data_IF_751807773922
#
_entry.id   IF_751807773922
#
_cell.length_a   1.000
_cell.length_b   1.000
_cell.length_c   1.000
_cell.angle_alpha   90.00
_cell.angle_beta   90.00
_cell.angle_gamma   90.00
#
_symmetry.space_group_name_H-M   'P 1'
#
loop_
_entity.id
_entity.type
_entity.pdbx_description
1 polymer ?
#
# COMPACT_ATOMS: atom_id res chain seq x y z
N UNK A 1 1.48 4.39 5.25
CA UNK A 1 2.12 5.36 4.63
C UNK A 1 2.46 5.24 3.02
N UNK A 2 3.35 4.67 2.69
CA UNK A 2 3.59 4.32 1.51
C UNK A 2 2.88 4.16 0.38
N UNK A 3 2.54 2.52 0.88
CA UNK A 3 1.25 2.43 -0.34
C UNK A 3 -0.05 3.64 -0.04
N UNK A 4 0.03 4.06 0.75
CA UNK A 4 -1.39 5.12 1.08
C UNK A 4 -0.89 6.45 -0.24
N UNK A 5 0.14 6.63 -0.01
CA UNK A 5 0.97 7.85 -0.79
C UNK A 5 0.67 7.65 -2.19
N UNK A 6 1.15 6.43 -2.58
CA UNK A 6 1.13 5.96 -3.93
C UNK A 6 -0.57 5.87 -4.64
N UNK A 7 -1.32 5.17 -3.64
CA UNK A 7 -2.58 5.11 -4.08
C UNK A 7 -3.63 6.75 -3.99
N UNK A 8 -3.20 7.57 -3.21
CA UNK A 8 -3.46 8.55 -3.53
C UNK A 8 -3.07 9.54 -4.63
N UNK A 9 -1.53 9.82 -4.67
CA UNK A 9 -0.80 9.87 -6.08
C UNK A 9 -1.60 9.35 -7.49
N UNK A 10 -1.99 8.23 -7.69
CA UNK A 10 -2.51 7.30 -8.62
C UNK A 10 -4.11 8.08 -8.71
N UNK A 11 -4.75 7.94 -7.51
CA UNK A 11 -6.44 8.19 -7.32
C UNK A 11 -6.35 9.92 -7.74
N UNK A 12 -5.66 11.02 -7.43
CA UNK A 12 -6.34 12.00 -7.42
C UNK A 12 -5.22 12.91 -8.12
N UNK A 13 -3.81 12.68 -8.47
CA UNK A 13 -2.79 12.97 -9.84
C UNK A 13 -3.21 12.82 -10.99
N UNK A 14 -2.43 13.08 -11.99
CA UNK A 14 -2.91 13.40 -13.26
C UNK A 14 -2.19 11.66 -13.84
N UNK A 15 -1.27 10.93 -13.12
CA UNK A 15 -1.05 9.48 -13.46
C UNK A 15 -1.72 8.80 -13.53
N UNK A 16 -3.08 8.85 -12.79
CA UNK A 16 -4.17 8.00 -12.90
C UNK A 16 -5.52 8.48 -13.19
N UNK A 17 -6.57 8.37 -12.30
CA UNK A 17 -7.72 9.12 -12.15
C UNK A 17 -8.11 10.49 -12.50
N UNK A 18 -7.12 11.12 -11.87
CA UNK A 18 -6.70 12.71 -11.91
C UNK A 18 -7.86 13.58 -11.42
N UNK A 19 -8.55 13.18 -10.20
CA UNK A 19 -10.16 13.33 -9.45
C UNK A 19 -9.59 15.01 -9.07
N UNK A 20 -7.99 15.38 -8.73
CA UNK A 20 -8.06 16.28 -7.71
C UNK A 20 -8.71 17.77 -8.88
N UNK A 21 -9.68 18.31 -7.81
CA UNK A 21 -10.53 19.36 -8.54
C UNK A 21 -11.56 18.99 -8.95
N UNK A 22 -11.86 17.77 -8.88
CA UNK A 22 -13.23 17.14 -10.10
C UNK A 22 -14.23 16.39 -9.41
N UNK A 23 -14.18 16.04 -8.10
CA UNK A 23 -14.57 15.47 -7.06
C UNK A 23 -15.08 16.29 -5.97
N UNK A 24 -16.09 16.03 -5.33
CA UNK A 24 -16.38 17.23 -4.13
C UNK A 24 -15.51 16.54 -2.78
N UNK A 25 -15.16 17.27 -1.87
CA UNK A 25 -14.63 17.33 -0.57
C UNK A 25 -15.04 15.53 -0.18
N UNK A 26 -16.60 15.75 0.06
CA UNK A 26 -17.42 14.54 0.84
C UNK A 26 -17.14 13.12 -0.02
N UNK A 27 -16.85 13.06 -1.62
CA UNK A 27 -17.32 12.35 -1.98
C UNK A 27 -14.96 11.79 -1.84
N UNK A 28 -14.01 13.09 -1.90
CA UNK A 28 -12.90 12.36 -1.68
C UNK A 28 -12.69 11.67 -0.47
N UNK A 29 -13.10 12.31 0.88
CA UNK A 29 -13.21 11.45 2.07
C UNK A 29 -13.55 10.12 1.79
N UNK A 30 -14.64 9.86 1.10
CA UNK A 30 -15.44 8.84 1.15
C UNK A 30 -14.59 7.66 0.64
N UNK A 31 -13.66 7.98 -0.88
CA UNK A 31 -12.65 7.28 -1.13
C UNK A 31 -11.68 6.87 -0.60
N UNK A 32 -10.91 8.06 0.84
CA UNK A 32 -10.08 7.95 1.43
C UNK A 32 -10.10 6.83 2.79
N UNK A 33 -11.35 6.69 3.09
CA UNK A 33 -11.96 5.96 3.51
C UNK A 33 -12.10 4.53 3.25
N UNK A 34 -12.63 4.18 2.03
CA UNK A 34 -12.72 2.98 1.39
C UNK A 34 -11.20 2.54 1.13
N UNK A 35 -10.22 3.27 0.21
CA UNK A 35 -8.65 2.69 0.04
C UNK A 35 -7.78 2.35 1.74
N UNK A 36 -8.04 3.05 2.80
CA UNK A 36 -7.63 2.73 4.13
C UNK A 36 -8.30 1.07 4.48
N UNK A 37 -10.05 0.96 4.40
CA UNK A 37 -9.81 -0.35 4.30
C UNK A 37 -9.37 -1.19 3.72
N UNK A 38 -9.65 -1.13 2.23
CA UNK A 38 -8.91 -2.04 1.42
C UNK A 38 -7.77 -1.98 1.74
N UNK A 39 -6.78 -1.04 2.50
CA UNK A 39 -5.46 -1.39 2.81
C UNK A 39 -5.51 -2.51 4.32
N UNK A 40 -5.73 -2.27 4.85
CA UNK A 40 -5.84 -2.87 6.16
C UNK A 40 -6.38 -4.56 5.84
N UNK A 41 -7.64 -4.63 4.89
CA UNK A 41 -7.83 -5.64 4.73
C UNK A 41 -6.48 -6.29 3.95
N UNK A 42 -6.04 -5.93 3.17
CA UNK A 42 -4.87 -6.35 2.09
C UNK A 42 -4.01 -6.80 3.05
N UNK A 43 -3.43 -5.75 3.78
CA UNK A 43 -2.08 -6.03 5.26
C UNK A 43 -2.53 -7.12 5.92
N UNK A 44 -3.60 -7.47 6.52
CA UNK A 44 -4.33 -8.61 7.22
C UNK A 44 -3.46 -10.06 6.28
N UNK A 45 -4.36 -10.03 5.53
CA UNK A 45 -4.06 -10.98 4.11
C UNK A 45 -2.92 -11.53 3.92
N UNK A 46 -1.89 -10.23 3.93
CA UNK A 46 -0.66 -10.43 3.50
C UNK A 46 0.59 -11.00 4.51
N UNK A 47 0.05 -10.34 5.99
CA UNK A 47 0.93 -10.81 7.12
C UNK A 47 0.35 -12.16 7.49
N UNK A 48 -0.98 -12.89 7.07
CA UNK A 48 -1.03 -14.21 7.33
C UNK A 48 0.25 -14.86 6.26
N UNK A 49 0.23 -14.44 5.25
CA UNK A 49 1.35 -15.47 3.89
C UNK A 49 2.83 -15.00 4.18
N UNK A 50 3.25 -13.64 4.78
CA UNK A 50 4.47 -12.91 4.44
C UNK A 50 4.94 -12.81 5.75
N UNK A 51 6.11 -12.74 6.07
CA UNK A 51 6.89 -12.43 7.14
C UNK A 51 7.28 -11.01 7.06
N UNK A 52 7.07 -10.25 6.13
CA UNK A 52 7.68 -8.65 6.36
C UNK A 52 7.03 -8.48 5.26
N UNK A 53 6.30 -6.78 4.83
CA UNK A 53 6.45 -5.76 3.93
C UNK A 53 7.30 -6.03 3.01
N UNK A 54 6.89 -5.69 1.58
CA UNK A 54 7.60 -5.93 0.90
C UNK A 54 8.82 -5.07 0.35
N UNK A 55 8.66 -4.06 0.90
CA UNK A 55 9.59 -3.03 0.79
C UNK A 55 10.77 -3.15 2.12
N UNK A 56 10.46 -3.77 3.83
CA UNK A 56 11.13 -3.72 4.70
C UNK A 56 12.10 -5.32 4.15
N UNK A 57 11.28 -6.30 3.74
CA UNK A 57 11.99 -7.07 3.23
C UNK A 57 13.26 -7.01 1.80
N UNK A 58 12.51 -6.05 1.16
CA UNK A 58 13.43 -5.93 0.33
C UNK A 58 15.28 -5.13 0.81
N UNK A 59 14.90 -4.08 2.02
CA UNK A 59 15.82 -3.45 3.06
C UNK A 59 16.61 -4.25 3.23
N UNK A 60 16.02 -4.91 4.24
CA UNK A 60 16.71 -6.06 4.59
C UNK A 60 17.59 -6.89 3.46
N UNK A 61 16.88 -7.30 2.98
CA UNK A 61 17.80 -8.60 2.01
C UNK A 61 19.16 -7.59 1.34
N UNK A 62 18.84 -6.23 0.94
CA UNK A 62 20.10 -4.84 0.05
C UNK A 62 20.65 -5.07 1.64
N UNK A 63 20.56 -4.74 2.82
CA UNK A 63 21.26 -4.32 3.81
C UNK A 63 22.51 -5.43 4.45
N UNK A 64 21.69 -6.78 4.52
CA UNK A 64 22.63 -8.00 4.67
C UNK A 64 23.34 -8.77 3.69
N UNK A 65 22.91 -8.23 1.91
CA UNK A 65 23.68 -8.57 1.27
C UNK A 65 23.20 -10.50 0.83
N UNK A 66 21.94 -10.58 1.90
CA UNK A 66 21.44 -11.67 1.70
C UNK A 66 19.81 -12.08 1.56
N UNK A 67 19.61 -13.05 0.57
CA UNK A 67 18.07 -12.90 0.35
C UNK A 67 17.13 -13.79 2.05
N UNK A 68 16.43 -12.69 2.45
CA UNK A 68 15.51 -13.29 3.93
C UNK A 68 14.82 -13.91 3.52
N UNK A 69 14.07 -15.03 3.80
CA UNK A 69 13.17 -15.75 4.02
C UNK A 69 11.88 -14.75 4.11
N UNK A 70 10.86 -15.04 2.95
CA UNK A 70 9.86 -13.70 2.61
C UNK A 70 8.37 -14.81 3.00
N UNK A 71 8.42 -16.02 2.46
CA UNK A 71 7.11 -16.68 2.79
C UNK A 71 7.00 -17.54 4.33
N UNK A 72 5.79 -16.82 4.91
CA UNK A 72 5.59 -17.78 6.42
C UNK A 72 5.83 -18.79 6.08
N UNK A 73 6.91 -20.02 6.81
CA UNK A 73 6.55 -21.00 6.09
C UNK A 73 5.56 -21.86 7.35
N UNK A 74 4.58 -22.30 6.90
CA UNK A 74 3.27 -23.27 7.74
C UNK A 74 3.85 -23.87 8.54
#
# INVERSE_FOLDING_TARGET
>A
YLTQTLLGWFIFFGFGFNLLGKVSPAVGYLIGIMVFLAQIAFSQWWLERFRYGPVEWLWRSLTYLRIQPFLKSR
#
